data_IF_818063944678
#
_entry.id   IF_818063944678
#
_cell.length_a   1.000
_cell.length_b   1.000
_cell.length_c   1.000
_cell.angle_alpha   90.00
_cell.angle_beta   90.00
_cell.angle_gamma   90.00
#
_symmetry.space_group_name_H-M   'P 1'
#
loop_
_entity.id
_entity.type
_entity.pdbx_description
1 polymer ?
#
# COMPACT_ATOMS: atom_id res chain seq x y z
N UNK A 1 -14.53 60.38 41.07
CA UNK A 1 -14.43 59.39 42.86
C UNK A 1 -14.84 57.80 42.28
N UNK A 2 -13.78 57.06 42.85
CA UNK A 2 -13.91 55.60 43.18
C UNK A 2 -15.42 55.38 43.33
N UNK A 3 -15.99 53.90 42.61
CA UNK A 3 -16.53 52.85 43.90
C UNK A 3 -16.26 51.92 43.35
N UNK A 4 -15.62 51.37 44.26
CA UNK A 4 -15.21 49.90 43.73
C UNK A 4 -16.19 48.93 44.42
N UNK A 5 -17.18 47.96 43.98
CA UNK A 5 -17.47 47.33 45.09
C UNK A 5 -16.64 45.65 44.26
N UNK A 6 -15.93 44.86 45.08
CA UNK A 6 -15.73 43.48 44.97
C UNK A 6 -17.19 42.49 46.05
N UNK A 7 -17.47 41.61 45.58
CA UNK A 7 -18.50 40.76 45.72
C UNK A 7 -18.04 39.46 45.38
N UNK A 8 -17.30 38.52 46.52
CA UNK A 8 -17.21 37.29 45.84
C UNK A 8 -19.04 36.44 46.41
N UNK A 9 -18.86 35.53 45.56
CA UNK A 9 -19.37 33.70 45.88
C UNK A 9 -19.42 33.16 44.69
N UNK A 10 -19.42 31.75 44.45
CA UNK A 10 -19.17 30.77 45.69
C UNK A 10 -19.30 29.55 44.90
N UNK A 11 -18.81 28.35 45.26
CA UNK A 11 -17.61 27.87 44.46
C UNK A 11 -19.07 26.68 43.98
N UNK A 12 -19.38 25.99 42.83
CA UNK A 12 -19.90 25.24 42.50
C UNK A 12 -18.67 24.05 41.35
N UNK A 13 -18.65 23.23 42.21
CA UNK A 13 -18.27 21.60 41.76
C UNK A 13 -19.10 20.85 40.64
N UNK A 14 -18.16 19.82 39.89
CA UNK A 14 -18.75 19.01 39.35
C UNK A 14 -19.59 19.56 37.68
N UNK A 15 -18.23 19.33 36.53
CA UNK A 15 -18.65 18.68 35.74
C UNK A 15 -17.54 17.58 35.29
N UNK A 16 -17.26 16.82 35.31
CA UNK A 16 -16.50 15.67 34.58
C UNK A 16 -17.71 15.63 33.09
N UNK A 17 -16.67 16.36 32.20
CA UNK A 17 -17.81 15.84 30.67
C UNK A 17 -16.04 15.56 29.88
N UNK A 18 -15.97 13.95 30.27
CA UNK A 18 -15.16 13.53 29.51
C UNK A 18 -15.80 12.98 28.08
N UNK A 19 -15.61 14.34 26.93
CA UNK A 19 -15.67 13.71 25.95
C UNK A 19 -14.01 13.49 24.75
N UNK A 20 -13.59 12.43 25.57
CA UNK A 20 -12.97 11.22 24.53
C UNK A 20 -13.73 11.14 23.13
N UNK A 21 -13.83 11.43 22.60
CA UNK A 21 -14.48 11.71 20.94
C UNK A 21 -12.99 10.72 20.33
N UNK A 22 -13.21 9.85 20.66
CA UNK A 22 -11.95 8.97 19.60
C UNK A 22 -12.26 9.16 18.35
N UNK A 23 -11.39 9.44 17.76
CA UNK A 23 -11.20 9.46 16.72
C UNK A 23 -11.55 7.97 16.24
N UNK A 24 -12.45 7.16 15.99
CA UNK A 24 -12.36 5.50 15.27
C UNK A 24 -12.49 6.09 14.06
N UNK A 25 -12.02 6.41 13.23
CA UNK A 25 -11.50 6.58 12.12
C UNK A 25 -11.31 4.95 11.88
N UNK A 26 -12.67 4.20 11.65
CA UNK A 26 -12.60 2.95 10.64
C UNK A 26 -11.48 3.21 9.92
N UNK A 27 -10.45 2.20 9.98
CA UNK A 27 -9.86 2.74 8.24
C UNK A 27 -10.77 1.83 7.40
N UNK A 28 -11.21 2.71 6.60
CA UNK A 28 -12.22 1.92 5.67
C UNK A 28 -11.55 1.51 4.65
N UNK A 29 -12.13 0.11 5.08
CA UNK A 29 -11.62 -1.42 4.26
C UNK A 29 -11.80 -1.28 2.27
N UNK A 30 -12.24 -0.10 2.08
CA UNK A 30 -12.39 0.47 0.87
C UNK A 30 -10.74 0.63 -0.07
N UNK A 31 -10.38 1.38 1.10
CA UNK A 31 -8.76 1.69 0.25
C UNK A 31 -7.85 0.71 -0.13
N UNK A 32 -7.72 -0.14 1.09
CA UNK A 32 -7.03 -1.72 0.86
C UNK A 32 -7.17 -2.43 -0.15
N UNK A 33 -8.58 -2.49 -0.51
CA UNK A 33 -9.15 -3.40 -1.78
C UNK A 33 -8.75 -2.92 -2.91
N UNK A 34 -9.02 -1.75 -2.85
CA UNK A 34 -8.53 -0.69 -4.17
C UNK A 34 -7.16 -1.25 -4.49
N UNK A 35 -6.14 -1.11 -3.54
CA UNK A 35 -4.49 -1.01 -4.01
C UNK A 35 -4.45 -2.57 -4.48
N UNK A 36 -4.98 -3.81 -3.95
CA UNK A 36 -4.89 -4.98 -4.50
C UNK A 36 -5.36 -5.69 -5.55
N UNK A 37 -6.44 -4.80 -6.29
CA UNK A 37 -6.56 -4.68 -7.43
C UNK A 37 -5.70 -4.33 -8.53
N UNK A 38 -5.32 -3.01 -8.47
CA UNK A 38 -4.39 -1.93 -9.26
C UNK A 38 -3.11 -3.01 -8.94
N UNK A 39 -2.90 -3.58 -8.12
CA UNK A 39 -1.53 -4.08 -7.87
C UNK A 39 -1.45 -6.08 -8.89
N UNK A 40 -2.57 -6.30 -8.71
CA UNK A 40 -2.99 -7.56 -9.66
C UNK A 40 -3.03 -6.66 -11.20
N UNK A 41 -3.44 -6.01 -11.70
CA UNK A 41 -3.31 -5.45 -12.68
C UNK A 41 -2.11 -4.99 -13.04
N UNK A 42 -1.43 -4.31 -12.18
CA UNK A 42 0.13 -4.08 -12.71
C UNK A 42 1.22 -5.11 -12.91
N UNK A 43 0.75 -5.86 -11.83
CA UNK A 43 1.86 -7.84 -12.41
C UNK A 43 0.93 -7.95 -13.76
N UNK A 44 -0.18 -8.25 -13.97
CA UNK A 44 -0.27 -8.66 -15.19
C UNK A 44 0.69 -7.51 -16.76
N UNK A 45 0.39 -6.91 -16.22
CA UNK A 45 1.04 -5.78 -17.31
C UNK A 45 2.83 -5.50 -17.40
N UNK A 46 3.37 -6.18 -16.00
CA UNK A 46 4.30 -6.21 -15.86
C UNK A 46 5.43 -7.60 -16.37
N UNK A 47 4.30 -8.61 -16.42
CA UNK A 47 4.85 -10.14 -17.06
C UNK A 47 4.97 -9.92 -18.86
N UNK A 48 3.99 -9.26 -18.91
CA UNK A 48 3.71 -8.78 -20.38
C UNK A 48 4.91 -8.24 -21.38
N UNK A 49 5.52 -7.14 -20.50
CA UNK A 49 6.26 -6.34 -20.58
C UNK A 49 7.75 -7.29 -20.81
N UNK A 50 7.89 -8.35 -19.50
CA UNK A 50 9.01 -9.06 -19.54
C UNK A 50 8.96 -10.10 -21.11
N UNK A 51 7.65 -11.06 -21.08
CA UNK A 51 7.22 -11.51 -22.08
C UNK A 51 7.84 -10.61 -23.79
N UNK A 52 7.74 -9.85 -23.82
CA UNK A 52 7.93 -9.16 -24.94
C UNK A 52 9.49 -8.61 -25.30
N UNK A 53 10.07 -8.38 -23.78
CA UNK A 53 11.58 -8.06 -23.98
C UNK A 53 12.03 -9.12 -24.67
N UNK A 54 11.97 -11.32 -23.76
CA UNK A 54 12.84 -11.89 -24.12
C UNK A 54 12.12 -12.16 -25.49
N UNK A 55 11.58 -11.30 -26.03
CA UNK A 55 10.94 -11.57 -27.31
C UNK A 55 11.78 -10.90 -28.21
N UNK A 56 12.38 -9.70 -27.97
CA UNK A 56 12.80 -9.30 -28.39
C UNK A 56 11.69 -7.58 -28.87
N UNK A 57 11.14 -7.85 -29.06
CA UNK A 57 9.82 -6.21 -28.80
C UNK A 57 9.90 -5.43 -28.25
N UNK A 58 11.01 -4.84 -28.09
CA UNK A 58 11.35 -3.71 -27.00
C UNK A 58 10.38 -2.64 -26.59
N UNK A 59 10.15 -2.18 -28.13
CA UNK A 59 8.86 -1.04 -27.97
C UNK A 59 7.34 -1.24 -27.44
N UNK A 60 6.95 -2.69 -27.24
CA UNK A 60 5.90 -2.95 -26.65
C UNK A 60 6.21 -3.35 -25.01
N UNK A 61 7.15 -3.89 -24.94
CA UNK A 61 7.90 -4.14 -23.44
C UNK A 61 7.69 -2.73 -22.76
N UNK A 62 8.18 -1.51 -23.32
CA UNK A 62 8.58 -0.47 -22.97
C UNK A 62 7.11 0.52 -22.18
N UNK A 63 6.01 0.23 -23.83
CA UNK A 63 4.54 0.50 -23.73
C UNK A 63 3.95 -0.38 -22.01
N UNK A 64 3.70 -1.74 -21.91
CA UNK A 64 3.90 -2.57 -21.25
C UNK A 64 4.04 -2.29 -19.15
N UNK A 65 5.22 -1.98 -19.18
CA UNK A 65 5.82 -1.12 -18.09
C UNK A 65 5.54 0.30 -17.67
N UNK A 66 5.34 1.10 -18.76
CA UNK A 66 4.84 2.27 -18.45
C UNK A 66 3.93 2.41 -17.87
N UNK A 67 2.41 1.29 -18.45
CA UNK A 67 1.11 1.12 -17.87
C UNK A 67 1.12 0.19 -16.54
N UNK A 68 2.31 -0.45 -16.31
CA UNK A 68 2.37 -1.11 -14.54
C UNK A 68 3.07 -0.06 -13.86
N UNK A 69 3.74 0.70 -13.95
CA UNK A 69 4.08 1.92 -13.31
C UNK A 69 3.27 2.92 -12.78
N UNK A 70 2.78 3.29 -14.37
CA UNK A 70 1.17 4.09 -13.85
C UNK A 70 0.59 3.76 -12.82
N UNK A 71 -0.35 2.44 -12.40
CA UNK A 71 -1.16 1.67 -11.58
C UNK A 71 -0.52 1.81 -10.10
N UNK A 72 0.88 0.90 -10.28
CA UNK A 72 1.92 1.08 -8.86
C UNK A 72 3.24 1.45 -9.35
N UNK A 73 3.27 2.54 -9.02
CA UNK A 73 4.73 2.94 -8.89
C UNK A 73 5.62 2.23 -8.39
N UNK A 74 5.87 1.73 -7.87
CA UNK A 74 6.76 0.28 -6.58
C UNK A 74 6.61 -1.01 -7.31
N UNK A 75 5.18 -1.36 -8.32
CA UNK A 75 5.89 -2.90 -8.89
C UNK A 75 6.51 -3.65 -8.75
N UNK A 76 7.93 -2.87 -9.16
CA UNK A 76 8.81 -3.75 -9.33
C UNK A 76 9.68 -4.15 -7.60
N UNK A 77 9.29 -3.30 -6.93
CA UNK A 77 9.56 -3.63 -5.55
C UNK A 77 8.88 -4.53 -4.83
N UNK A 78 7.57 -4.24 -5.10
CA UNK A 78 6.39 -5.22 -4.42
C UNK A 78 6.30 -6.82 -5.35
N UNK A 79 6.65 -6.79 -6.40
CA UNK A 79 6.64 -7.87 -6.97
C UNK A 79 7.96 -8.51 -6.73
N UNK A 80 9.33 -7.69 -6.65
CA UNK A 80 9.98 -8.66 -5.78
C UNK A 80 10.32 -9.15 -4.85
N UNK A 81 9.70 -8.00 -3.84
CA UNK A 81 9.19 -8.41 -2.21
C UNK A 81 7.98 -9.41 -2.62
N UNK A 82 7.17 -9.57 -2.82
CA UNK A 82 6.08 -10.43 -3.19
C UNK A 82 7.09 -11.69 -3.72
N UNK A 83 7.33 -11.33 -4.97
CA UNK A 83 8.30 -12.58 -5.59
C UNK A 83 9.82 -12.87 -4.97
N UNK A 84 9.65 -13.41 -4.38
CA UNK A 84 10.32 -14.03 -3.10
C UNK A 84 9.71 -15.80 -3.68
N UNK A 85 8.97 -15.87 -4.24
CA UNK A 85 8.12 -16.96 -5.01
C UNK A 85 9.19 -17.14 -6.33
N UNK A 86 9.82 -18.54 -6.10
CA UNK A 86 10.45 -19.66 -6.64
C UNK A 86 11.01 -19.51 -7.24
N UNK A 87 11.78 -18.86 -7.20
CA UNK A 87 13.49 -18.78 -7.85
C UNK A 87 14.10 -20.61 -6.96
N UNK A 88 12.57 -21.61 -7.08
CA UNK A 88 13.38 -22.82 -6.80
C UNK A 88 13.86 -23.23 -8.32
N UNK A 89 14.70 -22.93 -8.63
CA UNK A 89 16.11 -23.63 -9.87
C UNK A 89 16.38 -24.65 -8.67
N UNK A 90 15.87 -25.79 -8.50
CA UNK A 90 16.66 -26.84 -7.85
C UNK A 90 16.63 -28.21 -9.08
N UNK A 91 17.68 -27.97 -10.43
CA UNK A 91 17.94 -28.93 -10.50
C UNK A 91 18.42 -30.45 -10.08
N UNK A 92 17.65 -31.34 -10.33
CA UNK A 92 17.76 -32.75 -9.78
C UNK A 92 17.98 -33.43 -11.14
N UNK A 93 19.59 -33.71 -11.41
CA UNK A 93 20.67 -35.20 -11.83
C UNK A 93 20.21 -35.61 -13.17
N UNK A 94 21.03 -35.44 -14.12
CA UNK A 94 21.36 -36.27 -14.88
C UNK A 94 21.61 -37.07 -14.56
N UNK A 95 21.17 -38.64 -14.77
CA UNK A 95 21.00 -39.39 -14.27
C UNK A 95 22.21 -40.64 -15.08
N UNK A 96 23.06 -40.11 -15.64
CA UNK A 96 24.38 -40.88 -16.57
C UNK A 96 24.72 -42.51 -15.79
N UNK A 97 23.77 -43.28 -16.72
CA UNK A 97 24.37 -45.08 -16.35
C UNK A 97 24.65 -45.72 -17.46
N UNK A 98 25.85 -46.22 -17.84
CA UNK A 98 26.36 -47.33 -18.49
C UNK A 98 25.38 -48.64 -18.96
#
# INVERSE_FOLDING_TARGET
>A
MENTMCSAEQGSDASTGADDGGDDEEPSSHRVLGDLHLLERAKQMYIKGALAEKSGRVYEAITFYRRAVQLVPDIEFRLAESCFWSFTDDESEDSDAG
#
